data_IF_820207610630
#
_entry.id   IF_820207610630
#
_cell.length_a   1.000
_cell.length_b   1.000
_cell.length_c   1.000
_cell.angle_alpha   90.00
_cell.angle_beta   90.00
_cell.angle_gamma   90.00
#
_symmetry.space_group_name_H-M   'P 1'
#
loop_
_entity.id
_entity.type
_entity.pdbx_description
1 polymer ?
#
# COMPACT_ATOMS: atom_id res chain seq x y z
N UNK A 1 6.72 -4.26 10.92
CA UNK A 1 6.12 -3.46 11.51
C UNK A 1 6.16 -2.01 11.36
N UNK A 2 7.40 -1.89 10.72
CA UNK A 2 7.96 -0.57 10.36
C UNK A 2 7.22 0.30 8.50
N UNK A 3 6.36 -0.32 8.04
CA UNK A 3 6.14 0.08 6.90
C UNK A 3 4.96 0.83 6.98
N UNK A 4 4.21 1.29 7.77
CA UNK A 4 3.58 2.27 8.05
C UNK A 4 4.12 3.75 8.24
N UNK A 5 5.68 3.85 8.65
CA UNK A 5 6.19 4.74 9.38
C UNK A 5 7.23 5.09 7.92
N UNK A 6 8.05 3.96 7.28
CA UNK A 6 8.52 3.81 6.20
C UNK A 6 7.72 4.74 4.67
N UNK A 7 6.60 4.35 4.84
CA UNK A 7 6.01 4.90 3.84
C UNK A 7 5.20 6.31 3.78
N UNK A 8 5.18 6.64 5.15
CA UNK A 8 4.61 8.11 5.33
C UNK A 8 6.25 9.02 5.29
N UNK A 9 6.90 8.71 5.43
CA UNK A 9 8.39 9.19 5.18
C UNK A 9 8.97 8.89 3.63
N UNK A 10 8.56 8.03 2.59
CA UNK A 10 8.78 8.21 1.30
C UNK A 10 7.75 9.34 0.70
N UNK A 11 6.79 8.95 1.26
CA UNK A 11 5.45 9.96 0.58
C UNK A 11 6.11 11.27 0.64
N UNK A 12 6.86 12.10 1.67
CA UNK A 12 7.49 12.92 2.35
C UNK A 12 8.06 13.38 1.80
N UNK A 13 8.83 12.43 0.54
CA UNK A 13 9.98 12.85 0.20
C UNK A 13 11.33 12.51 1.38
N UNK A 14 11.41 11.82 1.93
CA UNK A 14 12.69 11.16 2.72
C UNK A 14 12.69 10.16 2.68
N UNK A 15 14.03 9.68 3.43
CA UNK A 15 14.29 8.23 3.10
C UNK A 15 14.10 7.16 3.77
N UNK A 16 12.42 6.53 4.25
CA UNK A 16 12.08 5.84 4.75
C UNK A 16 12.68 5.09 5.86
N UNK A 17 13.71 4.51 4.77
CA UNK A 17 14.60 3.39 5.65
C UNK A 17 15.47 4.05 7.28
N UNK A 18 16.28 5.65 6.72
CA UNK A 18 16.62 6.08 7.82
C UNK A 18 15.90 6.73 8.62
N UNK A 19 14.15 7.45 8.79
CA UNK A 19 13.54 7.72 9.00
C UNK A 19 13.15 6.81 10.37
N UNK A 20 12.93 5.51 9.94
CA UNK A 20 12.51 4.28 10.89
C UNK A 20 13.66 4.01 11.80
N UNK A 21 15.26 3.70 11.46
CA UNK A 21 16.00 3.45 12.05
C UNK A 21 16.50 4.52 13.06
N UNK A 22 15.96 5.51 12.82
CA UNK A 22 16.04 7.16 13.61
C UNK A 22 14.73 6.80 15.02
N UNK A 23 13.75 6.74 14.44
CA UNK A 23 12.05 6.36 15.55
C UNK A 23 13.11 5.19 16.38
N UNK A 24 13.37 4.11 16.01
CA UNK A 24 13.63 3.07 17.19
C UNK A 24 14.51 3.23 18.17
N UNK A 25 15.45 4.18 17.78
CA UNK A 25 16.09 4.84 18.94
C UNK A 25 15.75 5.42 19.88
N UNK A 26 14.87 5.98 19.82
CA UNK A 26 13.83 7.10 20.63
C UNK A 26 12.84 6.29 21.37
N UNK A 27 12.01 6.83 22.67
CA UNK A 27 11.36 5.79 23.15
C UNK A 27 10.59 6.83 23.65
N UNK A 28 9.41 5.86 23.86
CA UNK A 28 8.06 6.38 24.45
C UNK A 28 7.47 6.91 23.30
N UNK A 29 6.78 7.99 23.47
CA UNK A 29 5.85 8.84 22.47
C UNK A 29 6.80 9.77 21.72
N UNK A 30 8.22 9.75 21.20
CA UNK A 30 9.30 10.43 20.79
C UNK A 30 9.10 9.85 19.33
N UNK A 31 8.73 10.32 18.08
CA UNK A 31 8.69 9.85 16.86
C UNK A 31 8.82 10.97 15.52
N UNK A 32 8.36 11.22 14.70
CA UNK A 32 8.77 11.60 13.30
C UNK A 32 7.57 12.27 12.76
N UNK A 33 7.58 13.58 12.85
CA UNK A 33 6.15 14.51 12.52
C UNK A 33 6.79 14.65 11.07
N UNK A 34 6.20 14.11 10.15
CA UNK A 34 6.21 13.91 8.50
C UNK A 34 5.85 15.52 8.06
N UNK A 35 4.80 15.83 8.56
CA UNK A 35 4.17 17.04 8.23
C UNK A 35 5.06 18.30 8.47
N UNK A 36 5.85 18.43 9.74
CA UNK A 36 7.11 19.44 9.83
C UNK A 36 8.30 18.64 10.01
N UNK A 37 8.41 17.73 9.36
CA UNK A 37 9.88 17.43 8.79
C UNK A 37 10.44 17.57 9.98
N UNK A 38 9.95 16.85 11.79
CA UNK A 38 10.78 17.29 12.86
C UNK A 38 10.57 16.05 13.55
N UNK A 39 11.48 15.51 14.51
CA UNK A 39 11.86 14.52 15.89
C UNK A 39 10.91 15.33 16.97
N UNK A 40 9.63 14.39 17.21
CA UNK A 40 9.28 15.38 18.53
C UNK A 40 8.10 14.05 19.29
N UNK A 41 7.84 15.00 20.81
CA UNK A 41 6.75 13.46 21.51
C UNK A 41 5.33 13.95 20.05
N UNK A 42 5.17 13.01 19.86
CA UNK A 42 4.21 13.28 18.61
C UNK A 42 2.78 12.86 19.43
N UNK A 43 2.65 12.73 20.47
CA UNK A 43 1.28 13.05 21.75
C UNK A 43 1.35 14.42 21.91
N UNK A 44 2.48 15.09 22.22
CA UNK A 44 1.98 16.82 22.69
C UNK A 44 2.17 17.40 21.18
N UNK A 45 2.66 16.95 20.16
CA UNK A 45 2.26 17.32 18.86
C UNK A 45 0.58 17.44 18.63
N UNK A 46 0.24 16.68 18.90
CA UNK A 46 -1.21 15.94 18.73
C UNK A 46 -1.71 15.00 17.38
N UNK A 47 -0.68 14.58 16.90
CA UNK A 47 -0.67 12.98 16.50
C UNK A 47 0.01 12.09 16.94
N UNK A 48 -2.20 11.11 17.22
CA UNK A 48 -2.61 10.50 17.55
C UNK A 48 -3.42 9.50 16.82
N UNK A 49 -2.98 8.22 17.32
CA UNK A 49 -4.05 7.19 16.32
C UNK A 49 -5.12 6.30 17.78
N UNK A 50 -6.00 6.73 17.19
CA UNK A 50 -7.12 5.77 17.86
C UNK A 50 -6.23 4.03 17.95
N UNK A 51 -5.93 3.93 19.40
CA UNK A 51 -5.74 2.32 19.51
C UNK A 51 -6.53 1.27 18.79
N UNK A 52 -8.07 1.45 18.99
CA UNK A 52 -8.93 0.63 18.18
C UNK A 52 -7.87 0.56 16.53
N UNK A 53 -8.02 1.41 15.94
CA UNK A 53 -7.19 1.13 14.52
C UNK A 53 -5.95 0.99 14.25
N UNK A 54 -5.11 1.42 15.11
CA UNK A 54 -3.96 1.05 14.73
C UNK A 54 -3.81 -1.01 15.78
N UNK A 55 -4.45 -1.34 16.39
CA UNK A 55 -5.16 -2.65 16.55
C UNK A 55 -5.92 -3.12 15.46
N UNK A 56 -6.35 -3.11 14.99
CA UNK A 56 -7.41 -3.52 13.77
C UNK A 56 -6.87 -4.10 12.77
N UNK A 57 -6.52 -2.76 12.03
CA UNK A 57 -5.20 -2.32 10.89
C UNK A 57 -4.30 -3.74 10.83
N UNK A 58 -3.58 -4.13 11.72
CA UNK A 58 -2.61 -4.61 11.89
C UNK A 58 -2.89 -5.99 12.24
N UNK A 59 -4.08 -6.46 13.02
CA UNK A 59 -5.01 -7.85 12.82
C UNK A 59 -5.50 -8.27 11.57
N UNK A 60 -6.53 -7.28 10.75
CA UNK A 60 -6.35 -7.14 9.41
C UNK A 60 -5.09 -7.97 8.30
N UNK A 61 -4.60 -7.03 8.34
CA UNK A 61 -3.37 -7.45 7.82
C UNK A 61 -2.63 -9.05 7.96
N UNK A 62 -2.39 -9.25 9.30
CA UNK A 62 -1.79 -10.44 9.28
C UNK A 62 -2.42 -11.42 9.23
N UNK A 63 -4.08 -11.16 9.12
CA UNK A 63 -5.03 -12.28 9.05
C UNK A 63 -5.32 -12.95 7.29
N UNK A 64 -5.18 -11.60 6.17
CA UNK A 64 -4.80 -12.03 4.79
C UNK A 64 -3.59 -12.64 4.50
N UNK A 65 -2.62 -11.55 5.51
CA UNK A 65 -1.04 -12.48 4.65
C UNK A 65 -0.98 -13.66 5.25
N UNK A 66 -1.71 -14.42 6.66
CA UNK A 66 -1.81 -15.42 7.15
C UNK A 66 -2.25 -16.38 6.16
N UNK A 67 -3.28 -16.15 5.77
CA UNK A 67 -4.59 -16.85 4.80
C UNK A 67 -3.45 -17.05 3.51
N UNK A 68 -3.05 -15.91 2.79
CA UNK A 68 -2.26 -16.05 1.43
C UNK A 68 -1.31 -16.94 1.21
N UNK A 69 -0.04 -17.12 2.54
CA UNK A 69 1.18 -17.01 2.47
C UNK A 69 0.84 -19.02 3.01
N UNK A 70 -0.86 -19.66 3.19
CA UNK A 70 -0.43 -21.39 3.23
C UNK A 70 -1.22 -21.61 2.22
N UNK A 71 -1.55 -20.68 1.49
CA UNK A 71 -2.45 -21.16 -0.36
C UNK A 71 -1.74 -21.58 -0.95
N UNK A 72 -2.15 -22.76 -1.28
CA UNK A 72 -0.83 -24.06 -2.34
C UNK A 72 -1.60 -23.62 -3.79
N UNK A 73 -3.06 -23.04 -3.85
CA UNK A 73 -3.55 -23.19 -5.10
C UNK A 73 -4.87 -22.39 -5.08
N UNK A 74 -5.20 -22.01 -6.26
CA UNK A 74 -6.07 -21.12 -6.81
C UNK A 74 -6.70 -21.91 -7.88
N UNK A 75 -7.99 -22.08 -7.60
CA UNK A 75 -9.06 -22.53 -8.94
C UNK A 75 -9.52 -20.99 -9.46
N UNK A 76 -9.17 -20.75 -10.59
CA UNK A 76 -10.27 -19.58 -11.31
C UNK A 76 -10.73 -20.14 -12.43
N UNK A 77 -11.76 -19.00 -12.80
CA UNK A 77 -12.46 -19.63 -13.33
C UNK A 77 -11.75 -18.92 -15.45
N UNK A 78 -12.01 -19.73 -16.28
CA UNK A 78 -11.12 -19.48 -17.48
C UNK A 78 -11.51 -17.49 -17.46
N UNK A 79 -10.46 -16.90 -18.18
CA UNK A 79 -10.49 -15.31 -18.76
C UNK A 79 -11.41 -15.29 -19.82
N UNK A 80 -12.28 -14.94 -19.72
CA UNK A 80 -13.67 -14.59 -20.87
C UNK A 80 -12.71 -13.43 -21.99
N UNK A 81 -12.81 -14.16 -23.16
CA UNK A 81 -12.22 -13.40 -24.44
C UNK A 81 -13.11 -12.30 -24.59
N UNK A 82 -13.02 -10.74 -24.44
CA UNK A 82 -13.02 -9.93 -24.92
C UNK A 82 -13.72 -10.12 -25.89
N UNK A 83 -15.09 -9.91 -26.36
CA UNK A 83 -16.15 -9.93 -27.91
C UNK A 83 -15.14 -8.80 -27.86
N UNK A 84 -14.75 -9.10 -29.37
CA UNK A 84 -14.06 -8.01 -30.15
C UNK A 84 -15.58 -7.41 -30.65
N UNK A 85 -15.34 -6.33 -31.08
CA UNK A 85 -16.65 -5.32 -31.31
C UNK A 85 -17.22 -5.87 -33.13
N UNK A 86 -18.51 -6.52 -33.38
CA UNK A 86 -18.53 -7.31 -34.58
C UNK A 86 -17.89 -5.41 -35.50
N UNK A 87 -17.27 -5.99 -36.36
CA UNK A 87 -16.48 -5.42 -37.22
C UNK A 87 -17.49 -4.84 -38.50
N UNK A 88 -18.00 -3.89 -38.42
CA UNK A 88 -18.72 -3.51 -39.15
C UNK A 88 -18.68 -4.51 -40.98
N UNK A 89 -18.97 -5.29 -41.44
CA UNK A 89 -19.14 -5.83 -42.83
C UNK A 89 -19.87 -4.78 -43.69
N UNK A 90 -17.99 -4.26 -44.18
CA UNK A 90 -18.03 -3.72 -45.40
C UNK A 90 -16.61 -2.91 -45.50
N UNK A 91 -15.86 -3.60 -46.40
CA UNK A 91 -14.51 -3.02 -46.81
C UNK A 91 -13.58 -4.30 -47.33
N UNK A 92 -13.67 -5.04 -48.01
CA UNK A 92 -12.36 -5.88 -48.94
C UNK A 92 -12.98 -6.08 -49.79
N UNK A 93 -12.80 -5.78 -50.83
CA UNK A 93 -13.37 -5.92 -52.44
C UNK A 93 -12.68 -5.06 -53.39
N UNK A 94 -11.45 -5.50 -53.50
CA UNK A 94 -10.54 -4.97 -54.87
C UNK A 94 -10.41 -3.65 -55.29
N UNK A 95 -8.92 -3.74 -55.37
CA UNK A 95 -7.85 -2.77 -56.32
C UNK A 95 -6.48 -2.96 -56.10
N UNK A 96 -6.26 -4.03 -56.91
CA UNK A 96 -4.79 -4.13 -57.22
C UNK A 96 -4.83 -2.87 -58.33
N UNK A 97 -3.76 -1.99 -57.74
CA UNK A 97 -2.82 -0.74 -58.29
C UNK A 97 -2.74 0.21 -57.61
#
# INVERSE_FOLDING_TARGET
VEEPTRQLADNAGREGALVVEEVKKRKGNEGYDVANDEYTDLVKAGIVDPTKVTRSALQNAASIAGLLLTTEALVTEIPEKEKTPPMPPGGMGGMDY
#
